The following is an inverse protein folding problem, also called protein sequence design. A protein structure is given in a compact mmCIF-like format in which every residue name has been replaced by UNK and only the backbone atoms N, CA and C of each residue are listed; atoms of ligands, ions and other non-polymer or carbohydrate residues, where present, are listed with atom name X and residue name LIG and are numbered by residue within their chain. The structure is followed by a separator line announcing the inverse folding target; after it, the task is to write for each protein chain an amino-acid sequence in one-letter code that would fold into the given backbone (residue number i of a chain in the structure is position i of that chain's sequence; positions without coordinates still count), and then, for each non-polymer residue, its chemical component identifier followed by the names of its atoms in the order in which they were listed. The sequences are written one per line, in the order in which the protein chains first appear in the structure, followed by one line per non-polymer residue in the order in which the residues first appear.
data_IF_942680572287
#
_entry.id   IF_942680572287
#
_cell.length_a   1.000
_cell.length_b   1.000
_cell.length_c   1.000
_cell.angle_alpha   90.00
_cell.angle_beta   90.00
_cell.angle_gamma   90.00
#
_symmetry.space_group_name_H-M   'P 1'
#
loop_
_entity.id
_entity.type
_entity.pdbx_description
1 polymer ?
#
# COMPACT_ATOMS: atom_id res chain seq x y z
N UNK A 1 8.34 -16.49 -5.65
CA UNK A 1 7.70 -15.67 -7.06
C UNK A 1 8.96 -15.31 -8.14
N UNK A 2 10.37 -14.85 -7.89
CA UNK A 2 11.62 -14.48 -8.91
C UNK A 2 11.56 -15.53 -9.50
N UNK A 3 12.48 -16.72 -9.35
CA UNK A 3 12.88 -17.65 -10.08
C UNK A 3 11.60 -18.30 -10.97
N UNK A 4 10.52 -18.46 -10.82
CA UNK A 4 9.24 -18.63 -12.13
C UNK A 4 9.28 -17.41 -12.74
N UNK A 5 8.83 -16.49 -12.19
CA UNK A 5 8.63 -14.89 -12.74
C UNK A 5 9.87 -14.86 -14.01
N UNK A 6 11.08 -15.31 -13.52
CA UNK A 6 12.57 -15.04 -14.38
C UNK A 6 12.45 -16.39 -15.69
N UNK A 7 12.01 -17.58 -14.99
CA UNK A 7 12.18 -18.80 -16.06
C UNK A 7 10.82 -18.61 -17.06
N UNK A 8 9.81 -17.70 -16.37
CA UNK A 8 8.96 -17.64 -17.41
C UNK A 8 8.59 -16.97 -18.55
N UNK A 9 9.64 -15.47 -18.06
CA UNK A 9 9.97 -14.59 -19.24
C UNK A 9 10.87 -14.77 -20.07
N UNK A 10 12.00 -15.24 -19.59
CA UNK A 10 13.21 -16.44 -20.52
C UNK A 10 12.74 -17.23 -21.10
N UNK A 11 11.61 -17.87 -21.32
CA UNK A 11 10.92 -18.86 -21.98
C UNK A 11 10.02 -18.14 -23.35
N UNK A 12 9.54 -17.19 -22.84
CA UNK A 12 9.01 -16.16 -24.07
C UNK A 12 7.29 -16.00 -23.27
N UNK A 13 7.09 -16.21 -22.06
CA UNK A 13 5.70 -15.46 -21.31
C UNK A 13 5.86 -14.31 -20.74
N UNK A 14 4.69 -13.94 -21.39
CA UNK A 14 4.36 -12.45 -20.48
C UNK A 14 3.78 -12.95 -19.03
N UNK A 15 4.39 -12.17 -18.24
CA UNK A 15 4.08 -12.50 -15.97
C UNK A 15 2.79 -11.61 -15.36
N UNK A 16 1.73 -11.95 -14.81
CA UNK A 16 1.54 -11.81 -14.01
C UNK A 16 1.81 -12.32 -12.43
N UNK A 17 2.02 -11.04 -11.32
CA UNK A 17 3.08 -11.63 -10.36
C UNK A 17 2.17 -11.63 -9.46
N UNK A 18 1.86 -12.27 -8.40
CA UNK A 18 1.44 -11.72 -7.15
C UNK A 18 2.58 -10.76 -6.51
N UNK A 19 1.73 -9.96 -5.37
CA UNK A 19 2.61 -9.40 -4.48
C UNK A 19 3.35 -10.53 -3.29
N UNK A 20 4.25 -10.07 -2.69
CA UNK A 20 5.78 -9.24 -3.08
C UNK A 20 6.10 -9.67 -4.44
N UNK A 21 6.85 -8.62 -4.94
CA UNK A 21 7.57 -9.02 -6.51
C UNK A 21 8.15 -10.16 -6.05
N UNK A 22 9.23 -9.76 -5.07
CA UNK A 22 10.36 -11.11 -4.62
C UNK A 22 10.18 -11.31 -2.94
N UNK A 23 11.04 -12.10 -2.68
CA UNK A 23 11.60 -11.83 -1.07
C UNK A 23 12.61 -10.99 -0.51
N UNK A 24 13.58 -10.79 -2.18
CA UNK A 24 14.47 -10.12 -1.69
C UNK A 24 14.73 -8.94 -2.60
N UNK A 25 15.43 -7.68 -2.36
CA UNK A 25 15.15 -6.60 -3.23
C UNK A 25 16.74 -6.81 -4.30
N UNK A 26 17.44 -7.88 -3.92
CA UNK A 26 18.03 -8.40 -5.30
C UNK A 26 17.49 -9.33 -6.25
N UNK A 27 16.64 -9.95 -5.33
CA UNK A 27 15.56 -10.99 -6.76
C UNK A 27 14.56 -9.88 -7.61
N UNK A 28 14.47 -8.87 -6.78
CA UNK A 28 13.70 -8.06 -7.42
C UNK A 28 14.02 -7.21 -8.51
N UNK A 29 15.45 -6.59 -8.36
CA UNK A 29 15.94 -6.03 -9.33
C UNK A 29 16.36 -7.51 -10.58
N UNK A 30 16.45 -8.26 -10.09
CA UNK A 30 16.80 -9.11 -11.35
C UNK A 30 15.30 -9.70 -12.03
N UNK A 31 14.65 -9.86 -11.32
CA UNK A 31 12.84 -9.91 -12.11
C UNK A 31 12.78 -8.71 -13.13
N UNK A 32 12.92 -7.14 -12.48
CA UNK A 32 12.76 -6.29 -13.32
C UNK A 32 13.86 -5.98 -14.73
N UNK A 33 15.08 -6.61 -14.09
CA UNK A 33 16.46 -6.90 -15.54
C UNK A 33 15.72 -7.75 -16.70
N UNK A 34 15.46 -8.68 -16.17
CA UNK A 34 15.08 -9.68 -17.28
C UNK A 34 13.54 -9.21 -17.64
N UNK A 35 12.56 -9.11 -17.15
CA UNK A 35 11.95 -8.26 -18.02
C UNK A 35 12.01 -7.12 -19.25
N UNK A 36 12.93 -6.18 -18.88
CA UNK A 36 13.49 -5.65 -19.70
C UNK A 36 14.39 -5.67 -20.76
N UNK A 37 15.15 -7.15 -20.59
CA UNK A 37 16.47 -7.76 -21.37
C UNK A 37 14.91 -9.02 -22.89
N UNK A 38 14.02 -9.31 -21.95
CA UNK A 38 13.17 -10.17 -22.71
C UNK A 38 11.83 -9.44 -23.42
N UNK A 39 11.67 -8.16 -23.46
CA UNK A 39 10.87 -6.95 -23.63
C UNK A 39 9.50 -7.90 -23.61
N UNK A 40 9.08 -8.49 -22.18
CA UNK A 40 7.69 -9.33 -21.76
C UNK A 40 7.11 -8.23 -20.57
N UNK A 41 6.06 -7.90 -21.01
CA UNK A 41 5.11 -7.80 -19.90
C UNK A 41 5.19 -8.33 -18.65
N UNK A 42 5.16 -7.58 -17.37
CA UNK A 42 5.05 -7.71 -15.91
C UNK A 42 4.13 -7.04 -15.20
N UNK A 43 3.24 -7.44 -14.53
CA UNK A 43 2.24 -6.53 -13.88
C UNK A 43 2.38 -8.05 -12.60
N UNK A 44 2.62 -6.59 -11.16
CA UNK A 44 2.54 -6.73 -9.79
C UNK A 44 0.62 -7.24 -9.19
N UNK A 45 0.28 -8.31 -8.71
CA UNK A 45 -1.13 -7.82 -8.09
C UNK A 45 -1.16 -7.28 -6.74
N UNK A 46 -1.29 -5.37 -7.29
CA UNK A 46 -1.74 -4.46 -6.32
C UNK A 46 -3.11 -3.63 -6.56
N UNK A 47 -3.79 -4.76 -5.94
CA UNK A 47 -5.27 -4.69 -6.39
C UNK A 47 -5.51 -2.94 -5.87
N UNK A 48 -4.93 -2.33 -4.98
CA UNK A 48 -5.62 -1.13 -5.20
C UNK A 48 -5.32 0.23 -5.93
N UNK A 49 -4.59 -0.69 -6.54
CA UNK A 49 -4.63 0.25 -8.39
C UNK A 49 -4.94 0.00 -9.39
N UNK A 50 -6.39 -0.38 -8.88
CA UNK A 50 -7.39 -0.95 -9.99
C UNK A 50 -8.64 -0.70 -9.26
N UNK A 51 -8.43 -0.42 -8.20
CA UNK A 51 -9.87 0.12 -7.51
C UNK A 51 -10.19 1.52 -7.97
N UNK A 52 -11.30 1.94 -8.07
CA UNK A 52 -11.53 3.39 -8.57
C UNK A 52 -11.18 4.64 -7.36
N UNK A 53 -11.68 4.07 -6.24
CA UNK A 53 -12.17 4.93 -5.02
C UNK A 53 -10.30 5.23 -4.41
N UNK A 54 -9.52 4.53 -4.47
CA UNK A 54 -8.06 4.49 -4.34
C UNK A 54 -6.81 4.99 -5.39
N UNK A 55 -7.55 4.79 -6.69
CA UNK A 55 -7.84 5.77 -7.78
C UNK A 55 -7.35 7.12 -7.87
N UNK A 56 -9.06 7.75 -7.35
CA UNK A 56 -9.24 9.09 -7.01
C UNK A 56 -8.98 9.67 -5.97
N UNK A 57 -8.48 8.52 -4.67
CA UNK A 57 -7.54 8.86 -2.99
C UNK A 57 -6.38 9.54 -3.82
N UNK A 58 -5.60 8.74 -4.33
CA UNK A 58 -4.30 8.89 -5.21
C UNK A 58 -4.32 10.43 -5.83
N UNK A 59 -5.35 10.75 -6.86
CA UNK A 59 -5.25 11.20 -7.51
C UNK A 59 -5.61 12.85 -7.12
N UNK A 60 -6.68 12.88 -6.20
CA UNK A 60 -6.91 14.17 -5.50
C UNK A 60 -5.45 14.41 -3.84
N UNK A 61 -4.54 13.48 -3.66
CA UNK A 61 -3.33 13.38 -3.04
C UNK A 61 -2.34 14.13 -3.98
N UNK A 62 -2.35 13.88 -4.95
CA UNK A 62 -1.33 14.75 -5.81
C UNK A 62 -1.58 16.39 -6.30
N UNK A 63 -2.91 16.36 -6.02
CA UNK A 63 -3.50 17.90 -6.31
C UNK A 63 -3.37 18.87 -4.62
N UNK A 64 -2.28 18.02 -3.80
CA UNK A 64 -2.21 18.76 -2.39
C UNK A 64 -1.23 19.59 -2.56
N UNK A 65 -0.36 19.54 -3.60
CA UNK A 65 1.11 19.53 -3.87
C UNK A 65 2.33 19.15 -2.71
N UNK A 66 3.29 19.79 -2.79
CA UNK A 66 4.39 18.79 -2.28
C UNK A 66 5.04 19.84 -1.07
N UNK A 67 5.49 19.15 0.21
CA UNK A 67 5.69 18.12 0.51
C UNK A 67 4.24 17.14 0.77
N UNK A 68 3.93 15.97 1.11
CA UNK A 68 3.05 15.27 1.36
C UNK A 68 3.00 14.61 2.67
N UNK A 69 2.41 14.47 3.59
CA UNK A 69 2.09 14.01 5.06
C UNK A 69 1.24 12.71 4.70
N UNK A 70 1.60 11.69 4.45
CA UNK A 70 0.92 10.68 4.67
C UNK A 70 0.54 9.64 5.61
N UNK A 71 -0.76 9.13 5.83
CA UNK A 71 -0.85 8.61 6.96
C UNK A 71 -2.22 7.38 6.91
N UNK A 72 -1.25 6.12 7.08
CA UNK A 72 -2.16 4.76 6.82
C UNK A 72 -1.99 3.78 7.79
N UNK A 73 -3.01 3.35 7.75
CA UNK A 73 -2.32 2.13 8.94
C UNK A 73 -3.64 0.63 8.15
N UNK A 74 -3.44 -0.61 8.15
CA UNK A 74 -4.00 -1.77 8.61
C UNK A 74 -4.07 -2.64 10.15
N UNK A 75 -4.41 -2.77 10.68
CA UNK A 75 -5.33 -3.20 11.96
C UNK A 75 -6.58 -4.14 11.71
N UNK A 76 -5.50 -5.47 11.66
CA UNK A 76 -7.00 -6.09 11.75
C UNK A 76 -7.40 -7.13 13.09
N UNK A 77 -8.57 -7.14 13.34
CA UNK A 77 -9.06 -8.25 14.58
C UNK A 77 -9.01 -8.88 13.72
N UNK A 78 -8.73 -10.55 14.33
CA UNK A 78 -8.83 -11.47 13.48
C UNK A 78 -8.85 -12.90 14.35
N UNK A 79 -9.67 -13.74 14.16
CA UNK A 79 -10.08 -14.41 15.18
C UNK A 79 -10.64 -16.30 14.14
N UNK A 80 -10.53 -17.09 14.92
CA UNK A 80 -10.96 -18.03 14.68
C UNK A 80 -10.19 -18.86 13.47
N UNK A 81 -10.36 -19.21 11.98
CA UNK A 81 -9.86 -19.45 11.10
C UNK A 81 -9.08 -18.36 10.34
N UNK A 82 -9.17 -16.88 10.24
CA UNK A 82 -8.59 -15.91 10.13
C UNK A 82 -7.51 -15.65 10.80
N UNK A 83 -7.42 -16.17 12.45
CA UNK A 83 -6.45 -15.88 12.82
C UNK A 83 -5.52 -17.08 12.86
N UNK A 84 -6.06 -18.10 12.80
CA UNK A 84 -4.81 -19.31 12.12
C UNK A 84 -4.01 -18.72 10.70
N UNK A 85 -4.84 -18.18 9.84
CA UNK A 85 -4.43 -17.59 8.15
C UNK A 85 -3.11 -16.76 8.45
N UNK A 86 -3.25 -16.09 9.69
CA UNK A 86 -2.57 -14.82 9.64
C UNK A 86 -1.52 -15.20 10.18
N UNK A 87 -1.54 -16.10 11.20
CA UNK A 87 -0.46 -17.11 11.84
C UNK A 87 0.43 -17.62 11.11
N UNK A 88 -0.16 -18.22 10.13
CA UNK A 88 0.46 -18.91 9.36
C UNK A 88 1.61 -18.47 7.97
N UNK A 89 1.16 -16.86 7.98
CA UNK A 89 1.76 -16.42 7.30
C UNK A 89 2.65 -15.33 7.76
N UNK A 90 2.36 -14.87 9.08
CA UNK A 90 3.44 -14.24 9.95
C UNK A 90 4.58 -15.61 10.05
N UNK A 91 4.82 -16.82 10.12
CA UNK A 91 5.35 -17.66 10.07
C UNK A 91 7.25 -17.13 9.26
N UNK A 92 6.45 -16.57 7.74
CA UNK A 92 7.52 -16.14 6.82
C UNK A 92 7.23 -14.45 6.72
N UNK A 93 6.29 -13.92 7.01
CA UNK A 93 6.42 -12.42 6.71
C UNK A 93 5.59 -11.72 7.43
N UNK A 94 6.05 -10.66 8.52
CA UNK A 94 4.98 -9.83 9.94
C UNK A 94 4.27 -8.63 8.68
N UNK A 95 3.07 -8.76 9.60
CA UNK A 95 1.92 -7.74 8.92
C UNK A 95 2.34 -6.44 8.21
N UNK A 96 3.59 -5.57 9.03
CA UNK A 96 3.72 -4.71 8.34
C UNK A 96 4.90 -4.86 6.80
N UNK A 97 5.34 -6.09 6.92
CA UNK A 97 5.87 -6.21 5.31
C UNK A 97 4.73 -6.78 4.26
N UNK A 98 4.02 -7.73 4.73
CA UNK A 98 2.88 -8.22 4.07
C UNK A 98 1.65 -7.34 3.78
N UNK A 99 1.39 -7.09 4.16
CA UNK A 99 -0.16 -5.46 4.32
C UNK A 99 1.00 -4.34 3.66
N UNK A 100 2.03 -4.01 4.01
CA UNK A 100 2.70 -2.96 3.73
C UNK A 100 2.94 -2.84 2.37
N UNK A 101 3.78 -3.36 1.75
CA UNK A 101 3.61 -2.93 0.12
C UNK A 101 2.77 -2.86 -0.52
N UNK A 102 1.06 -2.70 -0.30
CA UNK A 102 -0.11 -2.46 -0.77
C UNK A 102 0.16 -0.56 -0.18
N UNK A 103 0.42 -0.50 0.88
CA UNK A 103 0.01 0.99 1.16
C UNK A 103 1.28 2.20 0.86
N UNK A 104 2.11 1.22 0.87
CA UNK A 104 3.59 1.81 0.70
C UNK A 104 3.34 2.23 -0.86
N UNK A 105 3.18 1.15 -1.70
CA UNK A 105 2.74 1.29 -2.94
C UNK A 105 1.75 2.74 -3.49
N UNK A 106 1.03 2.39 -2.79
CA UNK A 106 0.07 4.20 -2.77
C UNK A 106 0.82 5.17 -2.47
N UNK A 107 1.52 5.53 -1.24
CA UNK A 107 2.11 6.36 -0.85
C UNK A 107 3.43 6.58 -1.90
N UNK A 108 3.81 5.76 -2.85
CA UNK A 108 4.88 5.78 -3.93
C UNK A 108 4.12 6.63 -5.08
N UNK A 109 2.80 6.39 -5.28
CA UNK A 109 2.11 6.41 -6.36
C UNK A 109 1.82 8.08 -6.16
N UNK A 110 1.18 8.15 -4.75
CA UNK A 110 1.10 9.90 -4.19
C UNK A 110 2.22 11.07 -4.28
N UNK A 111 3.51 10.56 -3.85
CA UNK A 111 4.62 11.02 -4.15
C UNK A 111 5.15 11.46 -5.24
N UNK A 112 5.16 10.28 -5.92
CA UNK A 112 6.37 9.78 -7.23
C UNK A 112 7.59 10.15 -6.96
N UNK A 113 8.18 10.35 -5.89
CA UNK A 113 9.68 10.90 -5.16
C UNK A 113 10.21 9.13 -4.53
N UNK A 114 11.76 9.66 -5.06
CA UNK A 114 12.10 8.00 -4.44
C UNK A 114 12.19 8.07 -2.93
N UNK A 115 12.45 7.24 -2.14
CA UNK A 115 12.51 6.60 -0.92
C UNK A 115 13.65 6.75 -0.04
N UNK A 116 13.92 7.80 0.63
CA UNK A 116 15.83 8.09 1.38
C UNK A 116 15.51 7.23 2.79
N UNK A 117 14.88 7.33 3.48
CA UNK A 117 15.10 7.01 4.71
C UNK A 117 13.82 6.04 5.12
N UNK A 118 13.76 5.13 6.42
CA UNK A 118 12.88 4.62 7.01
C UNK A 118 13.54 4.16 8.10
N UNK A 119 12.38 4.58 9.20
CA UNK A 119 12.76 3.99 10.91
C UNK A 119 11.44 3.39 11.03
N UNK A 120 12.15 2.34 12.44
CA UNK A 120 10.63 1.23 12.48
C UNK A 120 10.66 0.62 13.84
N UNK A 121 9.83 0.56 14.66
CA UNK A 121 9.60 -0.07 15.54
C UNK A 121 8.33 -1.49 15.33
N UNK A 122 8.63 -2.34 16.23
CA UNK A 122 7.90 -3.56 16.61
C UNK A 122 7.38 -3.93 17.92
N UNK A 123 6.41 -4.72 17.58
CA UNK A 123 5.93 -5.31 19.75
C UNK A 123 5.20 -6.64 18.62
N UNK A 124 5.66 -7.57 19.85
CA UNK A 124 4.82 -8.96 19.80
C UNK A 124 3.95 -9.12 21.18
N UNK A 125 2.88 -9.00 20.53
CA UNK A 125 1.76 -9.29 21.26
C UNK A 125 0.89 -10.50 21.71
N UNK A 126 1.44 -11.55 21.21
CA UNK A 126 1.12 -12.77 20.95
C UNK A 126 1.79 -14.00 21.25
N UNK A 127 1.83 -14.44 22.32
CA UNK A 127 2.36 -16.14 22.49
C UNK A 127 2.24 -16.57 21.44
N UNK A 128 1.25 -16.95 20.65
CA UNK A 128 0.50 -17.90 19.46
C UNK A 128 1.30 -17.83 18.31
N UNK A 129 2.00 -16.19 18.31
CA UNK A 129 2.71 -16.11 16.90
C UNK A 129 4.38 -16.93 17.12
N UNK A 130 4.76 -17.22 18.12
CA UNK A 130 6.40 -17.64 18.17
C UNK A 130 7.09 -16.61 18.87
N UNK A 131 8.50 -16.02 18.07
CA UNK A 131 9.30 -15.18 18.37
C UNK A 131 8.74 -13.97 17.36
N UNK A 132 8.08 -14.04 16.63
CA UNK A 132 7.30 -13.07 15.37
C UNK A 132 6.68 -11.83 15.96
N UNK A 133 6.98 -10.83 15.65
CA UNK A 133 5.80 -9.65 16.18
C UNK A 133 4.81 -9.64 15.18
N UNK A 134 3.68 -9.49 15.77
CA UNK A 134 2.62 -9.13 15.03
C UNK A 134 1.63 -7.58 15.00
N UNK A 135 2.54 -6.75 15.55
CA UNK A 135 2.45 -5.29 15.14
C UNK A 135 3.66 -4.76 14.97
N UNK A 136 3.72 -4.05 13.99
CA UNK A 136 4.91 -3.12 13.57
C UNK A 136 4.35 -1.68 12.97
N UNK A 137 4.91 -0.46 12.87
CA UNK A 137 4.79 0.91 12.60
C UNK A 137 6.17 1.72 11.55
N UNK A 138 6.37 1.78 10.47
CA UNK A 138 7.32 2.40 9.96
C UNK A 138 7.07 3.65 9.67
N UNK A 139 8.16 4.91 9.56
CA UNK A 139 8.10 6.21 9.03
C UNK A 139 9.31 6.34 8.40
N UNK A 140 8.80 7.19 6.47
CA UNK A 140 9.42 6.86 5.85
C UNK A 140 9.49 8.52 5.12
N UNK A 141 11.04 8.73 4.98
CA UNK A 141 11.39 9.68 4.45
C UNK A 141 11.17 10.10 2.55
N UNK A 142 10.70 10.82 1.58
CA UNK A 142 11.23 10.58 0.25
C UNK A 142 11.87 12.20 0.22
N UNK A 143 12.21 11.87 -1.31
CA UNK A 143 13.40 13.06 -1.84
C UNK A 143 12.58 14.52 -1.96
N UNK A 144 11.87 14.34 -1.93
CA UNK A 144 10.62 15.83 -2.41
C UNK A 144 10.03 16.54 -0.72
N UNK A 145 10.87 15.86 -0.11
CA UNK A 145 10.38 16.04 1.64
C UNK A 145 8.91 15.75 2.58
N UNK A 146 8.38 14.69 1.34
CA UNK A 146 7.01 13.79 1.30
C UNK A 146 7.59 13.10 2.53
N UNK A 147 6.81 12.97 3.58
CA UNK A 147 6.49 11.98 4.75
C UNK A 147 5.72 11.07 4.51
N UNK A 148 5.77 9.59 5.19
CA UNK A 148 4.76 8.46 5.26
C UNK A 148 4.99 7.76 6.53
N UNK A 149 3.53 7.39 6.85
CA UNK A 149 3.58 6.59 8.52
C UNK A 149 2.82 5.81 7.77
N UNK A 150 3.42 4.19 8.25
CA UNK A 150 2.20 3.10 8.16
C UNK A 150 2.37 2.48 9.58
N UNK A 151 1.61 1.70 9.91
CA UNK A 151 0.94 0.81 11.15
C UNK A 151 0.41 -0.38 10.34
N UNK A 152 0.40 -1.82 10.66
CA UNK A 152 0.04 -2.58 10.62
C UNK A 152 -0.30 -3.64 12.01
N UNK A 153 -1.20 -4.76 12.27
CA UNK A 153 -0.95 -5.04 13.43
C UNK A 153 -2.14 -6.28 13.30
N UNK A 154 -1.45 -7.78 13.43
CA UNK A 154 -3.06 -8.68 13.53
C UNK A 154 -3.34 -9.33 14.77
N UNK A 155 -4.35 -9.67 15.32
CA UNK A 155 -4.68 -10.81 15.84
C UNK A 155 -6.02 -10.16 16.87
N UNK A 156 -6.35 -11.21 17.63
CA UNK A 156 -7.31 -10.96 18.40
C UNK A 156 -7.22 -10.10 19.11
N UNK A 157 -6.49 -9.06 19.55
CA UNK A 157 -6.52 -7.75 20.46
C UNK A 157 -6.85 -6.50 19.94
N UNK A 158 -6.89 -6.22 18.90
CA UNK A 158 -6.98 -5.39 17.81
C UNK A 158 -8.64 -4.88 17.54
N UNK A 159 -8.85 -3.94 17.63
CA UNK A 159 -10.14 -3.29 17.67
C UNK A 159 -10.85 -3.39 16.44
N UNK A 160 -11.67 -3.00 16.18
CA UNK A 160 -12.38 -2.82 15.01
C UNK A 160 -12.24 -1.73 14.63
N UNK A 161 -11.87 -0.77 15.13
CA UNK A 161 -11.85 0.79 14.44
C UNK A 161 -10.57 1.14 14.54
N UNK A 162 -9.75 0.37 14.93
CA UNK A 162 -7.76 0.57 14.48
C UNK A 162 -7.46 0.99 13.66
N UNK A 163 -8.12 -0.06 12.87
CA UNK A 163 -7.40 -0.20 10.94
C UNK A 163 -7.67 0.83 10.08
N UNK A 164 -8.57 2.06 10.90
CA UNK A 164 -9.17 3.12 9.46
C UNK A 164 -8.36 4.08 9.89
N UNK A 165 -7.21 4.34 9.40
CA UNK A 165 -6.49 6.07 9.40
C UNK A 165 -5.96 5.89 8.28
N UNK A 166 -6.59 6.51 6.55
CA UNK A 166 -6.14 6.72 5.78
C UNK A 166 -6.44 8.39 4.93
N UNK A 167 -5.44 8.81 5.37
CA UNK A 167 -4.95 10.05 4.78
C UNK A 167 -4.03 10.89 4.40
N UNK A 168 -3.87 12.27 3.78
CA UNK A 168 -2.96 12.81 3.45
C UNK A 168 -3.19 14.15 3.32
N UNK A 169 -1.83 14.75 3.82
CA UNK A 169 -1.90 16.58 4.29
C UNK A 169 -1.23 16.81 3.01
N UNK A 170 -1.61 17.82 2.19
CA UNK A 170 -0.08 18.71 1.53
C UNK A 170 -0.64 20.20 1.81
N UNK A 171 0.65 21.08 1.18
CA UNK A 171 0.53 22.14 1.52
C UNK A 171 -1.28 23.15 0.92
N UNK A 172 -1.84 22.02 0.31
CA UNK A 172 -3.49 23.16 -0.66
C UNK A 172 -4.57 22.75 0.33
N UNK A 173 -3.94 21.58 1.15
CA UNK A 173 -5.13 20.92 2.38
C UNK A 173 -4.67 19.57 2.18
N UNK A 174 -5.88 18.55 2.38
CA UNK A 174 -6.07 17.67 2.38
C UNK A 174 -7.31 16.66 1.77
N UNK A 175 -6.65 14.88 1.85
CA UNK A 175 -7.66 14.10 1.85
C UNK A 175 -7.83 13.12 2.28
N UNK A 176 -9.15 12.68 2.78
CA UNK A 176 -9.03 11.54 3.92
C UNK A 176 -9.84 10.37 3.57
N UNK A 177 -10.06 9.22 3.62
CA UNK A 177 -10.77 8.24 3.66
C UNK A 177 -12.04 8.21 4.81
N UNK A 178 -13.23 8.78 4.74
CA UNK A 178 -14.17 8.56 5.66
C UNK A 178 -15.40 7.71 5.75
N UNK A 179 -15.35 7.33 6.56
CA UNK A 179 -16.38 6.08 7.17
C UNK A 179 -17.71 6.67 7.38
N UNK A 180 -18.68 6.18 6.76
CA UNK A 180 -19.76 6.98 7.03
C UNK A 180 -20.14 6.78 8.48
N UNK A 181 -21.11 7.72 8.84
CA UNK A 181 -21.86 7.25 10.65
C UNK A 181 -22.37 6.30 10.51
N UNK A 182 -22.16 4.97 11.60
CA UNK A 182 -22.91 4.20 12.18
C UNK A 182 -22.92 2.63 11.42
N UNK A 183 -22.17 2.24 10.48
CA UNK A 183 -21.56 1.50 9.89
C UNK A 183 -19.70 0.69 10.68
N UNK A 184 -20.18 -0.08 11.85
CA UNK A 184 -18.97 -0.96 12.37
C UNK A 184 -18.48 -2.07 10.96
N UNK A 185 -17.37 -1.66 10.88
CA UNK A 185 -16.65 -2.86 9.42
C UNK A 185 -15.79 -3.91 10.32
N UNK A 186 -16.05 -4.73 9.67
CA UNK A 186 -15.76 -5.68 10.08
C UNK A 186 -14.26 -6.09 9.58
N UNK A 187 -12.85 -5.69 10.64
CA UNK A 187 -11.81 -5.56 10.17
C UNK A 187 -11.07 -6.26 9.51
N UNK A 188 -11.81 -8.10 9.46
CA UNK A 188 -11.04 -9.27 9.36
C UNK A 188 -11.54 -9.71 7.94
N UNK A 189 -12.54 -9.15 7.19
CA UNK A 189 -13.00 -8.83 5.79
C UNK A 189 -12.11 -8.23 4.85
N UNK A 190 -11.73 -8.70 3.75
CA UNK A 190 -10.91 -8.82 2.60
C UNK A 190 -11.47 -7.17 1.82
N UNK A 191 -12.90 -7.33 1.34
CA UNK A 191 -13.60 -6.10 1.10
C UNK A 191 -13.79 -5.55 1.85
N UNK A 192 -13.63 -4.88 3.23
CA UNK A 192 -13.76 -3.92 4.46
C UNK A 192 -12.59 -3.12 4.02
N UNK A 193 -11.16 -3.59 3.97
CA UNK A 193 -9.50 -3.51 3.75
C UNK A 193 -9.98 -2.09 2.69
N UNK A 194 -10.27 -2.75 1.86
CA UNK A 194 -10.26 -2.26 0.22
C UNK A 194 -11.28 -0.96 0.08
N UNK A 195 -12.53 -0.86 0.79
CA UNK A 195 -13.88 0.27 0.72
C UNK A 195 -13.54 1.46 1.22
N UNK A 196 -13.51 2.56 0.53
CA UNK A 196 -13.26 3.44 0.97
C UNK A 196 -14.25 4.56 1.55
N UNK A 197 -15.71 3.75 0.90
CA UNK A 197 -17.26 4.53 1.34
C UNK A 197 -17.27 6.19 0.30
N UNK A 198 -16.14 6.92 0.99
CA UNK A 198 -16.37 8.05 0.93
C UNK A 198 -15.18 9.30 0.89
N UNK A 199 -14.44 10.33 -0.01
CA UNK A 199 -13.67 10.55 0.51
C UNK A 199 -13.73 12.06 1.11
N UNK A 200 -13.08 12.41 2.40
CA UNK A 200 -13.30 13.94 2.32
C UNK A 200 -12.15 14.83 1.82
N UNK A 201 -12.61 15.62 0.86
CA UNK A 201 -11.75 16.17 0.37
C UNK A 201 -11.47 17.75 1.40
N UNK A 202 -11.04 18.85 1.82
CA UNK A 202 -10.79 19.79 2.23
C UNK A 202 -9.49 20.25 1.42
N UNK A 203 -9.87 22.01 1.19
CA UNK A 203 -8.78 22.65 0.17
C UNK A 203 -8.46 24.12 1.64
N UNK A 204 -7.15 23.81 1.37
CA UNK A 204 -6.64 24.79 2.80
C UNK A 204 -6.43 26.52 2.57
N UNK A 205 -7.16 27.21 0.98
CA UNK A 205 -6.73 28.33 1.03
C UNK A 205 -7.45 29.44 1.54
N UNK A 206 -7.18 30.54 1.72
CA UNK A 206 -7.95 31.67 2.93
C UNK A 206 -7.98 32.72 2.08
N UNK A 207 -9.26 33.37 2.12
CA UNK A 207 -9.66 35.01 1.95
C UNK A 207 -9.00 35.76 2.61
N UNK A 208 -9.35 37.10 2.12
CA UNK A 208 -8.67 38.30 2.91
C UNK A 208 -9.21 38.34 4.61
N UNK A 209 -9.84 37.18 4.60
CA UNK A 209 -10.84 37.58 5.89
C UNK A 209 -10.10 36.55 7.10
N UNK A 210 -9.53 35.59 6.23
CA UNK A 210 -9.31 34.39 6.93
C UNK A 210 -10.08 33.44 7.23
N UNK A 211 -11.25 33.42 6.22
CA UNK A 211 -11.99 31.98 6.11
C UNK A 211 -11.74 31.07 4.77
N UNK A 212 -12.08 29.93 5.09
CA UNK A 212 -12.20 29.25 3.55
C UNK A 212 -12.68 29.51 2.75
N UNK A 213 -11.89 29.37 1.65
CA UNK A 213 -12.57 29.76 0.23
C UNK A 213 -13.27 28.79 0.25
N UNK A 214 -13.24 27.33 0.03
CA UNK A 214 -14.01 26.24 -0.78
C UNK A 214 -14.69 25.86 0.81
N UNK A 215 -15.71 25.43 0.62
CA UNK A 215 -15.82 24.35 1.61
C UNK A 215 -15.57 22.94 1.50
N UNK A 216 -15.65 22.04 2.52
CA UNK A 216 -15.20 20.52 2.69
C UNK A 216 -16.07 19.90 1.83
N UNK A 217 -15.57 19.08 0.53
CA UNK A 217 -16.29 18.49 -0.19
C UNK A 217 -16.31 16.75 0.17
N UNK A 218 -17.28 16.04 0.20
CA UNK A 218 -17.63 14.70 0.03
C UNK A 218 -17.75 13.54 -0.80
N UNK A 219 -16.62 13.40 -1.45
CA UNK A 219 -16.83 12.46 -2.87
C UNK A 219 -17.18 11.12 -2.69
N UNK A 220 -18.81 10.53 -2.79
CA UNK A 220 -19.16 9.59 -2.41
C UNK A 220 -18.34 8.46 -3.61
N UNK A 221 -18.17 7.36 -3.33
CA UNK A 221 -18.01 5.73 -4.06
C UNK A 221 -18.99 5.09 -3.80
N UNK A 222 -20.14 5.33 -4.51
CA UNK A 222 -21.13 4.27 -4.43
C UNK A 222 -20.88 3.26 -5.61
N UNK A 223 -21.16 2.06 -5.28
CA UNK A 223 -20.61 0.99 -6.31
C UNK A 223 -19.14 0.42 -6.50
N UNK A 224 -18.28 0.10 -5.16
CA UNK A 224 -17.04 -0.19 -5.38
C UNK A 224 -17.13 -1.68 -5.40
N UNK A 225 -16.22 -1.74 -6.48
CA UNK A 225 -15.83 -3.31 -6.83
C UNK A 225 -15.37 -4.13 -5.27
N UNK A 226 -15.89 -5.31 -5.50
CA UNK A 226 -16.02 -6.70 -4.53
C UNK A 226 -14.34 -7.07 -5.17
N UNK A 227 -13.81 -8.00 -3.86
CA UNK A 227 -12.65 -8.80 -4.45
C UNK A 227 -12.44 -8.70 -6.02
N UNK A 228 -12.92 -9.89 -6.01
CA UNK A 228 -13.16 -10.92 -7.70
C UNK A 228 -13.40 -10.01 -9.03
N UNK A 229 -14.46 -8.34 -8.64
CA UNK A 229 -14.32 -7.75 -9.89
C UNK A 229 -12.59 -6.89 -9.53
N UNK A 230 -11.68 -6.63 -8.55
CA UNK A 230 -10.27 -6.10 -8.72
C UNK A 230 -9.88 -6.81 -8.85
N UNK A 231 -9.99 -7.99 -9.17
CA UNK A 231 -9.07 -9.07 -9.28
C UNK A 231 -9.24 -9.26 -10.99
N UNK A 232 -10.48 -9.67 -11.48
CA UNK A 232 -10.49 -9.32 -13.05
C UNK A 232 -10.03 -7.89 -13.68
N UNK A 233 -10.12 -6.85 -13.37
CA UNK A 233 -9.18 -5.38 -13.43
C UNK A 233 -7.98 -5.67 -13.22
N UNK A 234 -7.61 -6.30 -12.60
CA UNK A 234 -5.96 -6.84 -13.10
C UNK A 234 -5.68 -7.52 -13.42
N UNK A 235 -6.04 -8.35 -13.99
CA UNK A 235 -6.16 -9.03 -15.34
C UNK A 235 -6.22 -8.72 -17.01
N UNK A 236 -7.62 -7.71 -16.67
CA UNK A 236 -7.15 -6.68 -17.77
C UNK A 236 -6.37 -5.75 -17.89
N UNK A 237 -5.67 -4.89 -16.66
CA UNK A 237 -4.29 -4.45 -16.58
C UNK A 237 -3.55 -4.92 -17.28
N UNK A 238 -2.99 -6.41 -16.94
CA UNK A 238 -2.36 -7.36 -17.36
C UNK A 238 -2.71 -7.65 -19.21
N UNK A 239 -3.96 -7.69 -19.58
CA UNK A 239 -3.96 -7.61 -21.14
C UNK A 239 -3.48 -6.75 -21.76
N UNK A 240 -3.64 -5.25 -21.54
CA UNK A 240 -3.41 -4.28 -21.73
C UNK A 240 -1.86 -4.19 -21.90
N UNK A 241 -1.07 -4.40 -20.65
CA UNK A 241 0.46 -4.25 -20.58
C UNK A 241 0.68 -5.04 -21.83
N UNK A 242 0.38 -6.83 -21.78
CA UNK A 242 0.84 -7.35 -23.09
C UNK A 242 0.91 -6.17 -24.26
N UNK A 243 -0.24 -5.92 -24.72
CA UNK A 243 -0.74 -5.66 -26.20
C UNK A 243 0.16 -3.39 -26.33
N UNK A 244 1.01 -3.69 -24.99
CA UNK A 244 1.50 -2.06 -24.78
C UNK A 244 0.61 -0.88 -24.98
N UNK A 245 -0.82 -1.10 -24.45
CA UNK A 245 -1.65 0.18 -24.11
C UNK A 245 -1.45 0.42 -23.28
N UNK A 246 -1.13 0.31 -22.25
CA UNK A 246 -0.10 0.98 -21.27
C UNK A 246 1.20 0.69 -20.70
N UNK A 247 1.77 1.86 -20.22
CA UNK A 247 2.92 1.81 -19.91
C UNK A 247 3.33 1.26 -18.32
N UNK A 248 4.04 0.43 -17.85
CA UNK A 248 3.70 -0.67 -16.83
C UNK A 248 5.63 0.37 -16.02
N UNK A 249 6.15 0.89 -16.37
CA UNK A 249 7.42 1.26 -16.02
C UNK A 249 7.33 1.97 -14.86
N UNK A 250 6.67 2.80 -14.17
CA UNK A 250 6.15 3.60 -13.02
C UNK A 250 5.42 2.20 -11.99
N UNK A 251 4.80 1.24 -12.52
CA UNK A 251 4.40 0.32 -11.75
C UNK A 251 5.46 -0.74 -11.26
N UNK A 252 6.52 -0.82 -11.89
CA UNK A 252 7.29 -1.70 -11.74
C UNK A 252 8.09 -1.20 -10.52
N UNK A 253 8.36 0.25 -11.14
CA UNK A 253 9.45 0.80 -10.00
C UNK A 253 8.70 1.18 -8.97
N UNK A 254 7.54 1.43 -8.38
CA UNK A 254 6.96 1.33 -7.10
C UNK A 254 6.59 -0.29 -6.82
N UNK A 255 6.29 -0.77 -7.24
CA UNK A 255 6.49 -2.14 -6.93
C UNK A 255 8.42 -2.39 -6.08
N UNK A 256 9.56 -2.50 -7.08
CA UNK A 256 10.51 -2.37 -6.20
C UNK A 256 10.78 -1.72 -5.17
N UNK A 257 10.17 -0.18 -5.34
CA UNK A 257 10.26 0.97 -3.84
C UNK A 257 10.03 0.33 -2.86
N UNK A 258 8.68 -0.33 -3.15
CA UNK A 258 7.76 -0.85 -1.66
C UNK A 258 8.60 -1.39 -1.23
N UNK A 259 8.84 -2.86 -1.73
CA UNK A 259 9.48 -3.70 -1.17
C UNK A 259 10.29 -3.42 -1.05
N UNK A 260 11.87 -2.72 -0.90
CA UNK A 260 12.90 -2.18 -0.37
C UNK A 260 12.39 -1.08 0.58
N UNK A 261 11.37 -0.25 1.17
CA UNK A 261 11.00 0.27 1.56
C UNK A 261 10.71 -0.73 3.33
N UNK A 262 9.47 -1.50 2.87
CA UNK A 262 9.16 -2.39 4.06
C UNK A 262 10.23 -3.70 4.61
N UNK A 263 11.39 -4.10 3.57
CA UNK A 263 12.20 -4.65 3.63
C UNK A 263 13.26 -3.92 5.00
N UNK A 264 13.41 -2.67 4.42
CA UNK A 264 14.47 -1.97 5.37
C UNK A 264 13.65 -1.80 6.57
N UNK A 265 12.12 -1.21 6.61
CA UNK A 265 11.32 -1.06 8.00
C UNK A 265 11.63 -2.33 8.84
N UNK A 266 11.40 -3.35 8.64
CA UNK A 266 11.90 -5.21 9.23
C UNK A 266 13.29 -4.68 9.60
N UNK A 267 14.39 -4.26 9.17
CA UNK A 267 15.77 -4.60 9.00
C UNK A 267 15.70 -3.02 10.74
N UNK A 268 15.05 -2.01 10.40
CA UNK A 268 15.13 -1.11 10.98
C UNK A 268 14.75 -1.59 12.21
N UNK A 269 13.45 -1.98 12.68
CA UNK A 269 12.84 -2.43 13.80
C UNK A 269 13.89 -3.36 14.59
N UNK A 270 14.41 -4.33 13.53
CA UNK A 270 14.74 -5.31 14.22
C UNK A 270 16.42 -4.77 14.84
N UNK A 271 17.46 -3.79 14.29
CA UNK A 271 18.62 -2.94 14.64
C UNK A 271 18.42 -1.95 15.84
N UNK A 272 17.38 -1.65 15.37
CA UNK A 272 16.54 -0.24 16.61
C UNK A 272 17.13 1.05 15.79
N UNK A 273 17.12 0.72 14.31
CA UNK A 273 18.41 2.21 14.27
C UNK A 273 17.39 2.32 12.47
N UNK A 274 17.56 3.87 12.11
CA UNK A 274 17.19 4.20 10.72
C UNK A 274 17.63 3.44 9.84
N UNK A 275 17.52 3.10 8.31
CA UNK A 275 17.91 2.51 7.40
C UNK A 275 17.52 4.03 6.26
N UNK A 276 18.66 3.93 5.25
CA UNK A 276 19.43 4.84 4.27
C UNK A 276 18.77 3.84 3.12
N UNK A 277 17.97 4.31 2.17
CA UNK A 277 17.79 3.60 1.29
C UNK A 277 18.40 3.99 0.06
#
# INVERSE_FOLDING_TARGET
HADYAIKAMKAGAHVFLEKPIAETVAEAEEVVRVAKETGKAITIGYILRVHPSWMEFVNQAQQLGKPLVMRMNLNQQSHGDNWQTHKNIMSSLPPMVDCGVHYIDVMCQMTESKPVRVSAIQAHLSDEVGDQCNYGQMQITFEDGSVGWYEAGWGPMMSTTAHFVKDVVGPKGCVSIAAKEGEGKESDNVDSHTRTESLLVHRGALDENGAFVEPDRYIDLEDEPGHDDLCEREQELFLKAIRGEVDMTRHIEDALNSLRIVLAAQEAAEQGKCIEL
#
